data_IF_184668745405
#
_entry.id   IF_184668745405
#
_cell.length_a   1.000
_cell.length_b   1.000
_cell.length_c   1.000
_cell.angle_alpha   90.00
_cell.angle_beta   90.00
_cell.angle_gamma   90.00
#
_symmetry.space_group_name_H-M   'P 1'
#
loop_
_entity.id
_entity.type
_entity.pdbx_description
1 polymer ?
#
# COMPACT_ATOMS: atom_id res chain seq x y z
N UNK A 1 -8.79 -12.23 5.34
CA UNK A 1 -7.52 -13.34 5.84
C UNK A 1 -7.83 -14.44 5.29
N UNK A 2 -6.22 -15.45 5.07
CA UNK A 2 -6.62 -16.47 3.96
C UNK A 2 -6.94 -17.35 5.15
N UNK A 3 -7.35 -18.76 4.99
CA UNK A 3 -8.23 -19.71 6.04
C UNK A 3 -6.64 -20.52 6.76
N UNK A 4 -5.90 -20.20 6.38
CA UNK A 4 -4.31 -20.48 7.01
C UNK A 4 -3.78 -19.67 8.23
N UNK A 5 -4.31 -18.80 8.80
CA UNK A 5 -3.50 -17.99 9.42
C UNK A 5 -2.89 -16.79 8.94
N UNK A 6 -2.32 -16.54 7.66
CA UNK A 6 -1.55 -15.54 7.00
C UNK A 6 -2.22 -13.90 6.88
N UNK A 7 -1.93 -13.75 7.15
CA UNK A 7 -2.18 -12.08 6.80
C UNK A 7 -1.50 -11.36 5.64
N UNK A 8 -2.17 -10.91 4.49
CA UNK A 8 -1.52 -10.14 3.39
C UNK A 8 -1.94 -8.75 3.00
N UNK A 9 -0.94 -7.89 2.63
CA UNK A 9 -1.08 -7.09 2.66
C UNK A 9 -0.83 -6.84 1.33
N UNK A 10 -1.85 -5.42 0.46
CA UNK A 10 -2.19 -5.93 -0.85
C UNK A 10 -2.04 -4.41 -1.60
N UNK A 11 -1.25 -3.46 -2.89
CA UNK A 11 -1.39 -2.29 -2.86
C UNK A 11 -2.79 -1.95 -3.73
N UNK A 12 -3.04 -1.37 -3.61
CA UNK A 12 -4.98 -0.88 -3.89
C UNK A 12 -4.41 -0.51 -5.62
N UNK A 13 -3.06 -0.06 -5.90
CA UNK A 13 -3.08 0.68 -7.24
C UNK A 13 -3.01 1.78 -7.85
N UNK A 14 -2.10 2.02 -8.72
CA UNK A 14 -2.07 3.56 -8.63
C UNK A 14 -2.77 3.68 -10.53
N UNK A 15 -4.29 3.65 -10.20
CA UNK A 15 -4.41 4.05 -12.10
C UNK A 15 -5.86 4.76 -11.50
N UNK A 16 -5.82 5.67 -10.53
CA UNK A 16 -7.68 6.75 -10.06
C UNK A 16 -8.60 6.06 -10.44
N UNK A 17 -8.80 4.39 -10.42
CA UNK A 17 -9.85 3.50 -10.76
C UNK A 17 -10.41 2.73 -9.22
N UNK A 18 -11.97 1.77 -9.13
CA UNK A 18 -12.13 1.55 -8.51
C UNK A 18 -11.23 0.47 -8.42
N UNK A 19 -10.60 0.05 -6.85
CA UNK A 19 -9.78 -1.20 -6.83
C UNK A 19 -10.25 -2.87 -7.18
N UNK A 20 -11.76 -2.32 -7.03
CA UNK A 20 -12.56 -4.47 -7.68
C UNK A 20 -11.94 -3.60 -8.95
N UNK A 21 -11.53 -3.39 -9.94
CA UNK A 21 -10.67 -3.62 -11.32
C UNK A 21 -9.02 -4.92 -10.95
N UNK A 22 -9.00 -4.63 -9.53
CA UNK A 22 -7.60 -5.04 -9.77
C UNK A 22 -7.11 -6.57 -9.18
N UNK A 23 -6.64 -6.90 -9.29
CA UNK A 23 -6.10 -8.59 -8.22
C UNK A 23 -4.69 -7.78 -8.18
N UNK A 24 -4.27 -8.28 -6.70
CA UNK A 24 -4.93 -9.08 -5.82
C UNK A 24 -5.65 -7.83 -4.73
N UNK A 25 -6.20 -6.65 -4.99
CA UNK A 25 -6.65 -5.60 -4.49
C UNK A 25 -8.01 -5.69 -4.39
N UNK A 26 -8.88 -6.62 -5.21
CA UNK A 26 -10.12 -6.58 -5.19
C UNK A 26 -10.83 -8.23 -4.46
N UNK A 27 -9.36 -8.70 -4.09
CA UNK A 27 -9.67 -10.12 -2.77
C UNK A 27 -10.25 -9.96 -1.89
N UNK A 28 -10.87 -10.33 -1.24
CA UNK A 28 -11.60 -10.37 0.48
C UNK A 28 -10.67 -10.76 1.30
N UNK A 29 -10.05 -11.94 0.38
CA UNK A 29 -8.68 -12.25 1.59
C UNK A 29 -7.68 -11.25 1.82
N UNK A 30 -7.13 -10.16 1.24
CA UNK A 30 -6.05 -9.64 1.27
C UNK A 30 -6.63 -8.24 2.00
N UNK A 31 -5.63 -7.70 3.01
CA UNK A 31 -5.87 -6.20 3.30
C UNK A 31 -4.93 -5.31 2.25
N UNK A 32 -6.32 -5.13 1.60
CA UNK A 32 -5.77 -3.51 0.66
C UNK A 32 -6.04 -2.39 1.06
N UNK A 33 -5.06 -1.56 0.74
CA UNK A 33 -4.10 -0.71 0.84
C UNK A 33 -3.97 0.09 -0.13
N UNK A 34 -4.50 1.23 0.13
CA UNK A 34 -4.49 2.54 -0.37
C UNK A 34 -3.79 3.62 -0.17
N UNK A 35 -3.46 5.02 -0.51
CA UNK A 35 -2.67 5.77 -0.58
C UNK A 35 -3.04 7.14 0.60
N UNK A 36 -2.51 8.18 1.05
CA UNK A 36 -2.52 9.05 1.36
C UNK A 36 -1.71 10.23 1.17
N UNK A 37 -1.41 11.71 0.90
CA UNK A 37 -0.34 12.15 1.44
C UNK A 37 -0.06 12.82 2.87
N UNK A 38 0.17 13.86 2.91
CA UNK A 38 0.91 14.54 4.02
C UNK A 38 -0.32 15.18 4.00
N UNK A 39 -1.17 15.56 3.65
CA UNK A 39 -2.63 16.40 4.30
C UNK A 39 -3.20 14.99 4.30
N UNK A 40 -3.35 14.02 4.87
CA UNK A 40 -4.73 13.16 4.75
C UNK A 40 -5.26 12.97 3.45
N UNK A 41 -4.84 13.56 2.40
CA UNK A 41 -5.81 13.12 1.09
C UNK A 41 -5.06 11.97 0.29
N UNK A 42 -6.13 11.59 0.13
CA UNK A 42 -5.85 10.66 -1.21
C UNK A 42 -5.06 11.03 -2.62
N UNK A 43 -4.00 10.61 -2.79
CA UNK A 43 -3.14 10.99 -3.99
C UNK A 43 -4.00 10.97 -5.60
N UNK A 44 -4.18 11.72 -6.19
CA UNK A 44 -4.54 11.74 -7.63
C UNK A 44 -4.56 10.16 -8.33
N UNK A 45 -4.13 9.34 -7.86
CA UNK A 45 -3.02 8.34 -8.53
C UNK A 45 -3.55 7.08 -8.07
N UNK A 46 -3.88 7.34 -6.63
CA UNK A 46 -4.10 6.16 -5.97
C UNK A 46 -5.82 5.68 -5.81
N UNK A 47 -5.36 4.36 -6.32
CA UNK A 47 -7.10 3.52 -6.66
C UNK A 47 -8.12 3.49 -5.45
N UNK A 48 -9.03 3.94 -5.70
CA UNK A 48 -10.32 3.80 -4.08
C UNK A 48 -11.15 2.59 -4.18
N UNK A 49 -12.38 2.83 -3.40
CA UNK A 49 -13.58 2.15 -3.33
C UNK A 49 -13.38 0.55 -2.27
N UNK A 50 -14.64 0.00 -2.55
CA UNK A 50 -15.08 -0.38 -1.27
C UNK A 50 -14.00 -1.62 -1.26
N UNK A 51 -13.28 -1.97 -1.84
CA UNK A 51 -12.19 -3.19 -1.86
C UNK A 51 -11.17 -2.70 -0.77
N UNK A 52 -10.76 -0.98 -0.84
CA UNK A 52 -9.39 -0.88 0.14
C UNK A 52 -10.28 -0.70 1.59
N UNK A 53 -9.35 -1.24 2.55
CA UNK A 53 -9.32 -1.36 3.67
C UNK A 53 -9.12 -0.14 4.41
N UNK A 54 -7.67 -0.01 4.19
CA UNK A 54 -7.18 0.90 4.61
C UNK A 54 -6.80 2.14 3.91
N UNK A 55 -6.10 3.32 4.29
CA UNK A 55 -5.39 4.21 3.64
C UNK A 55 -3.93 4.47 4.84
N UNK A 56 -2.78 4.49 4.08
CA UNK A 56 -1.64 4.65 4.84
C UNK A 56 -0.75 5.70 3.88
N UNK A 57 0.35 6.34 4.34
CA UNK A 57 0.83 7.31 4.11
C UNK A 57 1.78 6.19 2.84
N UNK A 58 1.32 7.18 1.57
CA UNK A 58 1.88 6.32 0.03
C UNK A 58 2.52 7.73 -0.98
N UNK A 59 2.33 9.34 -0.81
CA UNK A 59 2.66 10.25 -1.34
C UNK A 59 4.29 10.42 -0.55
N UNK A 60 5.36 10.72 -1.60
CA UNK A 60 6.85 11.14 -0.83
C UNK A 60 7.34 10.77 -0.12
N UNK A 61 7.36 9.28 0.09
CA UNK A 61 7.82 8.59 1.18
C UNK A 61 9.09 7.83 1.11
N UNK A 62 10.05 8.54 1.39
CA UNK A 62 11.58 8.16 1.89
C UNK A 62 11.60 6.76 2.17
N UNK A 63 12.56 5.78 0.93
CA UNK A 63 12.50 4.23 0.82
C UNK A 63 13.48 4.10 0.68
N UNK A 64 14.55 3.34 1.07
CA UNK A 64 15.50 2.34 0.83
C UNK A 64 15.51 1.93 -0.34
N UNK A 65 16.35 2.05 -1.57
CA UNK A 65 16.28 1.72 -2.85
C UNK A 65 17.83 1.25 -3.12
N UNK A 66 17.50 0.29 -4.80
CA UNK A 66 18.29 0.09 -5.62
C UNK A 66 19.62 0.68 -6.39
N UNK A 67 21.10 0.77 -5.44
CA UNK A 67 22.02 1.24 -6.25
C UNK A 67 23.27 0.65 -6.13
N UNK A 68 24.20 1.45 -6.63
CA UNK A 68 25.98 0.35 -6.39
C UNK A 68 26.21 0.15 -5.13
N UNK A 69 26.12 1.35 -4.25
CA UNK A 69 27.01 0.96 -2.58
C UNK A 69 25.85 0.27 -1.51
N UNK A 70 24.56 -0.13 -1.43
CA UNK A 70 23.67 -1.01 -0.67
C UNK A 70 23.12 0.18 0.27
N UNK A 71 23.68 1.72 0.09
CA UNK A 71 22.78 2.36 1.08
C UNK A 71 22.06 3.90 0.56
N UNK A 72 21.62 3.34 -1.20
CA UNK A 72 21.06 4.32 -1.42
C UNK A 72 19.47 4.37 -1.14
N UNK A 73 19.05 5.74 -1.40
CA UNK A 73 17.66 6.09 -0.51
C UNK A 73 17.07 6.97 -1.91
N UNK A 74 15.50 6.97 -1.75
CA UNK A 74 15.22 7.61 -2.48
C UNK A 74 13.34 8.34 -2.49
N UNK A 75 13.27 9.05 -2.54
CA UNK A 75 11.72 9.66 -2.40
C UNK A 75 10.71 9.15 -3.65
N UNK A 76 9.52 7.86 -2.72
CA UNK A 76 9.00 7.59 -4.12
C UNK A 76 7.34 7.93 -4.39
N UNK A 77 6.51 7.20 -4.54
CA UNK A 77 5.18 7.53 -4.26
C UNK A 77 4.49 6.33 -4.71
N UNK A 78 3.32 5.78 -4.44
CA UNK A 78 2.71 4.37 -4.86
C UNK A 78 1.70 4.00 -3.49
N UNK A 79 0.97 3.09 -3.72
CA UNK A 79 -0.10 2.26 -2.89
C UNK A 79 0.87 1.06 -2.59
N UNK A 80 1.96 1.11 -3.28
CA UNK A 80 3.10 -0.08 -3.29
C UNK A 80 4.15 0.74 -1.44
N UNK A 81 4.27 2.13 -1.34
CA UNK A 81 4.43 2.64 -0.31
C UNK A 81 3.96 2.57 0.59
N UNK A 82 2.98 2.95 0.65
CA UNK A 82 1.70 2.71 1.86
C UNK A 82 1.48 1.60 2.03
N UNK A 83 1.62 0.21 1.30
CA UNK A 83 1.04 -1.55 2.01
C UNK A 83 1.95 -1.57 2.72
N UNK A 84 3.63 -1.31 2.88
CA UNK A 84 4.41 -1.74 3.99
C UNK A 84 4.43 -1.02 5.21
N UNK A 85 3.72 0.25 5.36
CA UNK A 85 3.34 0.67 6.81
C UNK A 85 2.49 -0.29 7.37
N UNK A 86 1.36 -0.34 6.64
CA UNK A 86 0.00 -1.79 7.10
C UNK A 86 0.89 -2.77 7.65
N UNK A 87 1.44 -3.49 6.87
CA UNK A 87 2.58 -4.56 6.69
C UNK A 87 3.07 -4.56 8.08
N UNK A 88 3.97 -3.99 8.51
CA UNK A 88 5.11 -3.29 9.58
C UNK A 88 4.05 -3.23 10.50
N UNK A 89 3.25 -2.78 10.36
CA UNK A 89 2.09 -2.39 12.01
C UNK A 89 1.91 -2.96 12.60
N UNK A 90 1.17 -4.14 11.19
CA UNK A 90 0.47 -5.91 11.66
C UNK A 90 1.84 -6.58 12.22
N UNK A 91 2.95 -6.74 11.89
CA UNK A 91 4.23 -7.33 11.95
C UNK A 91 4.37 -7.01 13.82
N UNK A 92 3.88 -5.94 13.60
CA UNK A 92 4.57 -5.37 14.90
C UNK A 92 3.19 -5.73 16.57
N UNK A 93 2.28 -6.08 15.88
CA UNK A 93 1.32 -6.08 16.89
C UNK A 93 0.89 -7.76 16.94
N UNK A 94 1.82 -8.73 16.13
CA UNK A 94 1.87 -10.15 16.33
C UNK A 94 2.42 -10.61 17.40
#
# INVERSE_FOLDING_TARGET
ILGIGLFVAAAAANANLSAEYFSPAASPYSCTVSASDIQDVRPFWANWGPPVDVFAPGAQVLSAWIGPNNDETAIADGTSMATPHVAGLVAYLL
#
